data_IF_219021827269
#
_entry.id   IF_219021827269
#
_cell.length_a   1.000
_cell.length_b   1.000
_cell.length_c   1.000
_cell.angle_alpha   90.00
_cell.angle_beta   90.00
_cell.angle_gamma   90.00
#
_symmetry.space_group_name_H-M   'P 1'
#
loop_
_entity.id
_entity.type
_entity.pdbx_description
1 polymer ?
#
# COMPACT_ATOMS: atom_id res chain seq x y z
N UNK A 1 0.20 2.57 0.13
CA UNK A 1 1.07 3.10 0.96
C UNK A 1 2.34 1.77 0.88
N UNK A 2 3.96 1.95 0.50
CA UNK A 2 4.99 0.86 0.58
C UNK A 2 5.97 1.80 1.25
N UNK A 3 6.25 1.12 1.91
CA UNK A 3 7.42 2.04 3.04
C UNK A 3 8.82 1.03 3.41
N UNK A 4 9.72 1.20 3.88
CA UNK A 4 10.65 0.47 4.98
C UNK A 4 10.31 0.83 5.89
N UNK A 5 10.15 -0.49 6.46
CA UNK A 5 10.38 -0.45 8.20
C UNK A 5 11.31 -1.20 8.79
N UNK A 6 11.88 -0.47 10.35
CA UNK A 6 12.49 -1.13 10.95
C UNK A 6 11.72 -1.29 12.62
N UNK A 7 11.40 -2.74 12.63
CA UNK A 7 10.63 -2.47 14.10
C UNK A 7 11.63 -2.85 15.32
N UNK A 8 11.02 -2.48 16.63
CA UNK A 8 11.81 -2.86 17.78
C UNK A 8 11.39 -4.30 17.91
N UNK A 9 12.58 -5.31 18.18
CA UNK A 9 12.30 -6.89 18.45
C UNK A 9 11.32 -7.10 19.61
N UNK A 10 11.34 -6.12 20.75
CA UNK A 10 10.94 -6.61 21.92
C UNK A 10 9.45 -6.54 22.35
N UNK A 11 9.39 -4.37 21.10
CA UNK A 11 7.73 -4.14 22.01
C UNK A 11 7.53 -4.26 20.82
N UNK A 12 8.03 -4.72 19.51
CA UNK A 12 6.88 -4.51 17.78
C UNK A 12 6.76 -2.93 17.56
N UNK A 13 6.97 -1.98 18.26
CA UNK A 13 6.96 -0.77 18.02
C UNK A 13 8.02 -0.15 16.77
N UNK A 14 7.82 0.65 16.05
CA UNK A 14 7.98 0.98 14.51
C UNK A 14 9.22 2.13 15.61
N UNK A 15 11.04 1.81 14.99
CA UNK A 15 11.96 2.74 15.19
C UNK A 15 12.14 3.78 13.94
N UNK A 16 11.81 2.76 12.85
CA UNK A 16 12.10 4.40 11.70
C UNK A 16 11.20 3.36 10.77
N UNK A 17 10.47 4.77 9.93
CA UNK A 17 9.81 4.25 8.87
C UNK A 17 10.59 5.62 7.79
N UNK A 18 10.94 4.55 6.56
CA UNK A 18 11.21 5.07 5.45
C UNK A 18 10.98 4.75 3.99
N UNK A 19 11.26 6.04 2.88
CA UNK A 19 10.44 5.79 1.89
C UNK A 19 12.16 5.24 0.27
N UNK A 20 12.90 5.27 1.21
CA UNK A 20 14.28 4.64 0.69
C UNK A 20 15.13 6.44 0.68
N UNK A 21 14.51 7.74 0.53
CA UNK A 21 15.17 9.25 0.66
C UNK A 21 15.18 9.35 1.58
N UNK A 22 14.06 9.61 2.41
CA UNK A 22 13.69 10.13 3.65
C UNK A 22 13.08 9.32 4.65
N UNK A 23 13.41 9.39 5.95
CA UNK A 23 12.86 8.55 6.67
C UNK A 23 12.42 9.54 8.09
N UNK A 24 11.50 8.92 9.10
CA UNK A 24 11.21 9.71 10.64
C UNK A 24 11.59 8.12 10.90
N UNK A 25 12.44 8.89 12.20
CA UNK A 25 13.40 7.56 13.09
C UNK A 25 12.68 7.62 14.61
N UNK A 26 12.16 7.60 15.24
CA UNK A 26 12.15 7.65 16.67
C UNK A 26 13.36 7.49 17.31
N UNK A 27 13.81 8.63 17.96
CA UNK A 27 14.99 8.95 18.91
C UNK A 27 14.60 9.06 20.47
N UNK A 28 15.63 9.40 21.49
CA UNK A 28 15.40 10.01 22.60
C UNK A 28 14.63 11.17 22.54
N UNK A 29 14.79 11.72 21.65
CA UNK A 29 14.50 13.01 21.76
C UNK A 29 13.22 13.67 21.34
N UNK A 30 12.61 11.91 20.53
CA UNK A 30 11.02 12.10 19.65
C UNK A 30 11.60 11.20 18.56
N UNK A 31 10.42 12.15 17.50
CA UNK A 31 10.55 11.42 15.92
C UNK A 31 11.63 12.67 15.05
N UNK A 32 12.52 12.07 14.66
CA UNK A 32 13.60 12.73 13.65
C UNK A 32 13.71 12.84 12.21
N UNK A 33 13.87 13.58 11.52
CA UNK A 33 13.74 12.96 9.95
C UNK A 33 15.29 12.92 9.73
N UNK A 34 15.54 12.08 9.16
CA UNK A 34 16.75 11.73 8.65
C UNK A 34 16.85 11.46 6.70
N UNK A 35 17.96 11.31 6.44
CA UNK A 35 18.13 10.59 5.21
C UNK A 35 17.77 9.05 5.16
N UNK A 36 17.38 8.40 4.04
CA UNK A 36 16.58 6.78 3.86
C UNK A 36 17.57 6.47 2.85
N UNK A 37 18.56 6.03 2.75
CA UNK A 37 19.46 5.09 2.01
C UNK A 37 18.83 3.83 1.49
N UNK A 38 17.90 3.55 1.96
CA UNK A 38 17.06 1.96 1.63
C UNK A 38 17.72 1.24 2.89
N UNK A 39 17.04 0.16 2.93
CA UNK A 39 17.71 -1.41 3.90
C UNK A 39 19.09 -1.84 2.85
N UNK A 40 19.76 -1.49 2.24
CA UNK A 40 20.93 -2.28 1.52
C UNK A 40 21.78 -1.29 1.81
N UNK A 41 22.09 0.20 2.10
CA UNK A 41 22.70 0.55 2.48
C UNK A 41 22.80 1.54 3.65
N UNK A 42 21.58 0.87 4.47
CA UNK A 42 21.55 1.31 6.22
C UNK A 42 22.03 0.46 6.77
N UNK A 43 22.93 1.26 7.64
CA UNK A 43 23.55 0.33 9.02
C UNK A 43 22.56 -0.35 9.81
N UNK A 44 21.19 0.53 10.29
CA UNK A 44 20.83 0.26 10.75
C UNK A 44 19.41 -1.33 10.59
N UNK A 45 19.53 -1.36 9.17
CA UNK A 45 19.30 -2.42 8.31
C UNK A 45 19.78 -4.02 8.72
N UNK A 46 20.84 -3.86 9.29
CA UNK A 46 21.74 -5.08 9.55
C UNK A 46 21.15 -6.48 9.79
N UNK A 47 21.34 -7.61 9.38
CA UNK A 47 20.92 -8.86 9.48
C UNK A 47 19.09 -8.88 8.79
N UNK A 48 18.95 -8.04 8.07
CA UNK A 48 17.33 -7.90 7.62
C UNK A 48 16.52 -7.34 8.52
N UNK A 49 16.88 -6.55 9.31
CA UNK A 49 15.92 -5.78 10.61
C UNK A 49 14.82 -4.88 9.45
N UNK A 50 15.50 -4.52 8.76
CA UNK A 50 14.65 -3.09 7.95
C UNK A 50 14.08 -3.86 7.18
N UNK A 51 12.80 -3.98 6.50
CA UNK A 51 11.86 -4.64 5.54
C UNK A 51 10.91 -3.96 4.83
N UNK A 52 10.82 -4.00 3.74
CA UNK A 52 9.87 -3.60 3.06
C UNK A 52 8.09 -4.01 3.55
N UNK A 53 7.44 -2.89 3.90
CA UNK A 53 6.42 -3.10 4.32
C UNK A 53 4.91 -2.18 3.29
N UNK A 54 4.20 -2.95 2.48
CA UNK A 54 3.10 -2.08 2.11
C UNK A 54 1.26 -2.46 2.64
N UNK A 55 0.78 -1.79 2.33
CA UNK A 55 -0.24 -1.39 3.47
C UNK A 55 -1.54 -1.13 2.38
N UNK A 56 -2.23 -1.40 1.04
CA UNK A 56 -3.15 -1.34 0.43
C UNK A 56 -4.40 -0.91 1.10
N UNK A 57 -5.17 -0.35 1.04
CA UNK A 57 -6.78 -0.30 1.66
C UNK A 57 -7.38 -0.20 0.39
N UNK A 58 -8.74 -0.89 0.69
CA UNK A 58 -9.56 -1.19 -0.29
C UNK A 58 -10.79 -1.30 0.37
N UNK A 59 -12.26 -1.01 -0.59
CA UNK A 59 -13.27 -1.23 -0.50
C UNK A 59 -13.93 -2.29 -0.59
N UNK A 60 -14.62 -3.29 -0.33
CA UNK A 60 -15.32 -4.49 -1.01
C UNK A 60 -16.81 -3.90 -1.60
N UNK A 61 -16.87 -4.35 -2.82
CA UNK A 61 -18.42 -3.58 -3.70
C UNK A 61 -19.46 -4.86 -3.10
N UNK A 62 -19.57 -5.25 -2.15
CA UNK A 62 -20.69 -5.88 -1.57
C UNK A 62 -20.79 -5.34 -0.28
N UNK A 63 -20.36 -4.53 0.29
CA UNK A 63 -20.86 -4.07 1.10
C UNK A 63 -21.15 -2.87 1.86
N UNK A 64 -22.29 -2.53 2.05
CA UNK A 64 -23.21 -1.21 1.98
C UNK A 64 -22.51 -0.14 3.11
N UNK A 65 -21.34 -1.24 3.87
CA UNK A 65 -20.85 -0.22 4.77
C UNK A 65 -19.72 0.02 4.72
N UNK A 66 -19.59 1.53 5.05
CA UNK A 66 -18.45 2.38 5.17
C UNK A 66 -16.75 1.91 5.38
N UNK A 67 -16.71 0.65 5.62
CA UNK A 67 -15.52 -0.28 5.98
C UNK A 67 -14.51 -0.31 5.14
N UNK A 68 -13.42 0.70 5.16
CA UNK A 68 -12.22 -0.24 4.40
C UNK A 68 -11.44 -1.54 5.20
N UNK A 69 -10.99 -2.30 4.10
CA UNK A 69 -10.25 -3.60 4.57
C UNK A 69 -8.53 -3.32 4.52
N UNK A 70 -7.48 -3.68 5.17
CA UNK A 70 -6.44 -3.43 4.68
C UNK A 70 -5.82 -4.72 4.52
N UNK A 71 -5.35 -4.64 2.98
CA UNK A 71 -4.08 -5.46 2.57
C UNK A 71 -2.95 -5.14 2.94
N UNK A 72 -2.25 -6.21 4.15
CA UNK A 72 -0.80 -6.20 4.47
C UNK A 72 0.06 -7.21 3.83
N UNK A 73 0.78 -6.69 3.19
CA UNK A 73 2.27 -7.49 3.32
C UNK A 73 3.85 -7.31 2.95
N UNK A 74 4.87 -8.15 3.39
CA UNK A 74 6.18 -7.54 2.94
C UNK A 74 6.59 -8.25 2.47
N UNK A 75 5.94 -8.76 1.41
CA UNK A 75 6.74 -9.44 0.26
C UNK A 75 6.48 -8.49 -0.85
N UNK A 76 8.53 -8.70 -1.30
CA UNK A 76 8.53 -7.44 -2.19
C UNK A 76 7.98 -7.99 -3.64
N UNK A 77 8.06 -8.41 -4.52
CA UNK A 77 7.40 -8.87 -5.57
C UNK A 77 5.95 -8.63 -5.17
N UNK A 78 4.99 -8.86 -4.28
CA UNK A 78 4.03 -8.18 -3.96
C UNK A 78 4.03 -6.70 -4.13
N UNK A 79 4.66 -5.96 -3.10
CA UNK A 79 4.48 -4.86 -2.88
C UNK A 79 4.93 -4.31 -4.27
N UNK A 80 6.18 -4.42 -5.25
CA UNK A 80 6.41 -3.81 -6.61
C UNK A 80 5.70 -4.18 -7.03
N UNK A 81 4.77 -5.55 -7.88
CA UNK A 81 3.54 -5.33 -8.61
C UNK A 81 2.62 -4.44 -8.09
N UNK A 82 2.19 -4.63 -7.11
CA UNK A 82 0.86 -3.66 -6.35
C UNK A 82 0.98 -1.98 -7.06
N UNK A 83 2.23 -1.88 -6.73
CA UNK A 83 2.62 -0.25 -7.34
C UNK A 83 2.82 -0.61 -8.30
N UNK A 84 3.45 -1.24 -9.53
CA UNK A 84 3.60 -0.40 -10.58
C UNK A 84 2.19 -0.93 -11.20
N UNK A 85 1.13 -1.75 -10.89
CA UNK A 85 -0.25 -2.12 -11.21
C UNK A 85 -0.86 -0.62 -11.10
N UNK A 86 -1.14 -0.31 -9.95
CA UNK A 86 -1.76 0.99 -9.47
C UNK A 86 -1.38 2.34 -10.27
N UNK A 87 -0.05 2.26 -10.12
CA UNK A 87 0.55 3.36 -11.36
C UNK A 87 -0.12 3.38 -12.69
N UNK A 88 -0.24 1.88 -13.04
CA UNK A 88 -0.75 2.11 -15.02
C UNK A 88 -2.36 1.97 -14.32
N UNK A 89 -2.99 1.99 -13.63
CA UNK A 89 -4.28 1.81 -13.59
C UNK A 89 -4.74 3.53 -13.49
N UNK A 90 -3.92 3.92 -12.42
CA UNK A 90 -4.26 5.35 -12.30
C UNK A 90 -4.00 5.96 -13.29
N UNK A 91 -3.16 6.21 -14.22
CA UNK A 91 -2.76 7.15 -15.43
C UNK A 91 -3.59 6.78 -16.48
N UNK A 92 -4.17 5.28 -16.49
CA UNK A 92 -5.14 4.52 -17.37
C UNK A 92 -6.57 5.24 -17.49
N UNK A 93 -6.77 5.59 -15.95
CA UNK A 93 -8.04 5.81 -15.54
C UNK A 93 -8.38 7.56 -15.63
N UNK A 94 -7.10 8.10 -15.74
CA UNK A 94 -7.35 9.48 -14.88
C UNK A 94 -7.54 9.86 -13.66
N UNK A 95 -6.47 9.03 -12.99
CA UNK A 95 -6.97 9.13 -11.65
C UNK A 95 -7.81 8.31 -10.56
N UNK A 96 -9.01 7.72 -11.37
CA UNK A 96 -10.38 7.03 -10.63
C UNK A 96 -10.10 5.69 -10.54
N UNK A 97 -8.60 5.95 -9.53
CA UNK A 97 -8.52 4.14 -8.98
C UNK A 97 -9.97 3.55 -8.29
N UNK A 98 -10.50 4.35 -7.73
CA UNK A 98 -11.37 3.95 -6.53
C UNK A 98 -12.55 3.19 -7.09
N UNK A 99 -12.89 4.04 -8.18
CA UNK A 99 -13.82 3.45 -8.83
C UNK A 99 -13.86 2.59 -9.78
N UNK A 100 -12.64 1.85 -9.86
CA UNK A 100 -12.24 0.82 -10.80
C UNK A 100 -12.55 -0.65 -10.49
N UNK A 101 -13.41 -1.58 -10.96
CA UNK A 101 -13.53 -2.93 -10.78
C UNK A 101 -12.02 -3.53 -10.45
N UNK A 102 -11.18 -3.64 -9.65
CA UNK A 102 -9.88 -4.28 -9.39
C UNK A 102 -10.26 -5.58 -8.28
N UNK A 103 -9.57 -6.21 -8.94
CA UNK A 103 -9.31 -8.07 -7.88
C UNK A 103 -7.76 -8.17 -7.21
N UNK A 104 -7.57 -8.46 -6.14
CA UNK A 104 -6.10 -9.15 -5.53
C UNK A 104 -6.17 -10.35 -6.53
N UNK A 105 -5.22 -10.91 -6.86
CA UNK A 105 -4.72 -12.21 -7.80
C UNK A 105 -3.94 -13.19 -7.30
N UNK A 106 -3.70 -13.98 -6.30
CA UNK A 106 -2.32 -14.64 -6.08
C UNK A 106 -2.00 -15.31 -7.62
N UNK A 107 -0.10 -15.23 -7.55
CA UNK A 107 0.77 -15.49 -8.79
C UNK A 107 1.30 -16.34 -7.86
N UNK A 108 1.94 -17.42 -8.97
CA UNK A 108 3.28 -18.22 -8.64
C UNK A 108 4.07 -17.83 -9.93
N UNK A 109 5.41 -17.58 -9.62
CA UNK A 109 6.38 -17.67 -10.15
C UNK A 109 7.80 -18.55 -9.81
N UNK A 110 8.40 -19.13 -10.76
CA UNK A 110 9.34 -19.85 -10.18
C UNK A 110 10.84 -19.23 -10.96
N UNK A 111 11.53 -19.38 -10.04
CA UNK A 111 13.13 -18.86 -11.06
C UNK A 111 13.89 -20.04 -10.93
N UNK A 112 15.90 -19.78 -11.15
CA UNK A 112 16.67 -20.58 -10.81
C UNK A 112 17.45 -20.51 -9.44
N UNK A 113 17.21 -18.73 -8.81
CA UNK A 113 17.88 -18.40 -8.09
C UNK A 113 16.35 -19.12 -6.45
N UNK A 114 15.61 -19.46 -6.82
CA UNK A 114 14.34 -19.92 -6.43
C UNK A 114 14.68 -21.26 -6.01
N UNK A 115 15.42 -22.53 -6.66
CA UNK A 115 15.84 -23.80 -6.89
C UNK A 115 14.43 -24.64 -7.44
N UNK A 116 13.71 -23.72 -8.45
CA UNK A 116 12.20 -23.96 -9.06
C UNK A 116 11.63 -24.18 -8.13
N UNK A 117 11.24 -23.63 -6.71
CA UNK A 117 10.47 -24.03 -5.61
C UNK A 117 9.84 -22.60 -6.15
N UNK A 118 7.90 -22.41 -6.07
CA UNK A 118 7.02 -21.51 -6.66
C UNK A 118 7.36 -20.77 -5.76
N UNK A 119 7.45 -19.46 -5.59
CA UNK A 119 7.05 -18.26 -4.98
C UNK A 119 6.30 -17.26 -5.54
N UNK A 120 5.25 -17.40 -4.20
CA UNK A 120 3.77 -16.81 -4.97
C UNK A 120 3.88 -14.82 -4.41
N UNK A 121 3.13 -14.22 -4.68
CA UNK A 121 2.61 -12.67 -4.93
C UNK A 121 1.56 -12.34 -5.36
N UNK A 122 1.36 -11.35 -4.82
CA UNK A 122 -0.26 -10.50 -5.46
C UNK A 122 0.38 -9.53 -6.52
N UNK A 123 -1.09 -9.72 -7.39
CA UNK A 123 -0.78 -8.80 -8.46
C UNK A 123 -2.29 -8.27 -8.15
N UNK A 124 -2.88 -7.14 -8.81
CA UNK A 124 -3.80 -6.42 -9.10
C UNK A 124 -4.22 -6.27 -10.66
N UNK A 125 -5.76 -6.65 -11.05
CA UNK A 125 -5.96 -7.27 -12.07
C UNK A 125 -7.58 -6.63 -12.24
N UNK A 126 -8.48 -5.88 -13.16
CA UNK A 126 -9.27 -5.91 -13.49
C UNK A 126 -10.18 -7.20 -13.06
N UNK A 127 -11.15 -7.10 -12.35
CA UNK A 127 -11.89 -7.86 -12.36
C UNK A 127 -12.57 -9.15 -13.69
N UNK A 128 -12.84 -10.43 -13.64
CA UNK A 128 -13.04 -11.11 -14.25
C UNK A 128 -14.36 -11.06 -15.72
N UNK A 129 -13.83 -11.04 -17.04
CA UNK A 129 -14.91 -10.54 -17.53
C UNK A 129 -14.97 -9.04 -17.67
N UNK A 130 -13.87 -8.22 -17.34
CA UNK A 130 -14.37 -6.95 -17.60
C UNK A 130 -13.03 -6.18 -18.05
N UNK A 131 -13.00 -5.57 -19.29
CA UNK A 131 -12.23 -5.10 -20.75
C UNK A 131 -11.67 -3.74 -19.68
N UNK A 132 -10.43 -3.07 -20.06
CA UNK A 132 -10.04 -1.65 -19.59
C UNK A 132 -10.84 -0.59 -19.74
N UNK A 133 -11.65 -0.68 -20.99
CA UNK A 133 -12.39 0.49 -21.84
C UNK A 133 -13.57 0.86 -21.14
N UNK A 134 -13.87 -0.16 -20.63
CA UNK A 134 -15.54 -0.43 -20.09
C UNK A 134 -15.28 -0.31 -18.41
N UNK A 135 -14.45 -0.73 -18.39
CA UNK A 135 -14.05 -0.01 -16.60
C UNK A 135 -13.42 1.10 -16.46
N UNK A 136 -12.71 1.76 -17.27
CA UNK A 136 -12.81 3.50 -17.34
C UNK A 136 -14.07 4.05 -17.94
N UNK A 137 -15.18 3.83 -18.68
CA UNK A 137 -16.56 4.31 -18.71
C UNK A 137 -17.04 3.98 -17.92
N UNK A 138 -17.27 2.85 -16.97
CA UNK A 138 -17.88 2.67 -15.89
C UNK A 138 -17.52 3.57 -14.51
N UNK A 139 -16.48 3.69 -14.12
CA UNK A 139 -15.60 4.45 -13.58
C UNK A 139 -15.94 5.80 -13.53
N UNK A 140 -15.99 6.41 -14.80
CA UNK A 140 -16.63 8.24 -15.08
C UNK A 140 -17.68 7.84 -14.61
N UNK A 141 -18.80 7.22 -14.82
CA UNK A 141 -19.76 7.40 -14.42
C UNK A 141 -20.36 7.05 -13.05
N UNK A 142 -19.31 6.17 -12.06
CA UNK A 142 -19.44 6.17 -10.62
C UNK A 142 -19.15 7.47 -10.26
N UNK A 143 -17.77 7.97 -10.78
CA UNK A 143 -17.34 8.99 -9.85
C UNK A 143 -18.06 10.96 -10.03
N UNK A 144 -19.17 10.54 -11.57
CA UNK A 144 -20.06 11.85 -11.70
C UNK A 144 -21.08 11.44 -10.57
N UNK A 145 -21.56 10.19 -10.15
CA UNK A 145 -22.76 10.12 -9.27
C UNK A 145 -22.12 10.46 -8.02
N UNK A 146 -20.79 9.90 -7.53
CA UNK A 146 -20.79 10.30 -6.44
C UNK A 146 -20.24 11.82 -6.03
N UNK A 147 -19.68 12.20 -7.13
CA UNK A 147 -19.89 13.85 -6.87
C UNK A 147 -21.27 14.28 -6.96
N UNK A 148 -22.02 13.88 -7.59
CA UNK A 148 -23.47 14.91 -7.72
C UNK A 148 -24.43 14.21 -6.17
N UNK A 149 -23.46 12.86 -5.48
CA UNK A 149 -23.82 13.01 -4.32
C UNK A 149 -23.03 13.90 -2.87
N UNK A 150 -22.31 14.60 -3.25
CA UNK A 150 -21.69 15.23 -2.60
C UNK A 150 -20.13 14.21 -1.96
N UNK A 151 -19.79 13.45 -2.73
CA UNK A 151 -18.41 12.53 -2.29
C UNK A 151 -17.54 13.30 -2.88
N UNK A 152 -16.23 13.71 -2.25
CA UNK A 152 -15.55 14.32 -3.25
C UNK A 152 -13.70 13.33 -2.93
N UNK A 153 -13.71 12.06 -3.66
CA UNK A 153 -12.91 11.30 -3.55
C UNK A 153 -11.34 12.15 -3.07
N UNK A 154 -11.10 12.70 -3.40
CA UNK A 154 -9.57 13.54 -3.31
C UNK A 154 -9.80 14.42 -2.05
N UNK A 155 -10.67 15.16 -1.61
CA UNK A 155 -10.73 15.26 -0.47
C UNK A 155 -10.24 13.86 0.58
N UNK A 156 -11.54 13.22 0.66
CA UNK A 156 -10.81 11.94 1.31
C UNK A 156 -9.52 11.46 0.95
N UNK A 157 -8.75 11.39 0.27
CA UNK A 157 -7.50 10.63 -0.37
C UNK A 157 -6.55 11.57 0.81
N UNK A 158 -7.17 13.16 0.50
CA UNK A 158 -6.08 13.98 1.45
C UNK A 158 -6.07 13.69 2.56
N UNK A 159 -7.06 13.57 3.48
CA UNK A 159 -7.49 13.59 4.67
C UNK A 159 -6.83 12.20 5.64
N UNK A 160 -6.71 11.22 4.55
CA UNK A 160 -6.64 9.80 4.55
C UNK A 160 -4.47 9.89 4.80
N UNK A 161 -4.34 10.38 3.73
CA UNK A 161 -2.67 10.50 3.72
C UNK A 161 -2.25 11.39 4.82
N UNK A 162 -2.62 12.32 5.62
CA UNK A 162 -2.71 12.94 6.47
C UNK A 162 -2.37 12.09 8.14
N UNK A 163 -3.67 11.36 8.17
CA UNK A 163 -4.02 10.63 9.03
C UNK A 163 -2.99 9.66 9.67
N UNK A 164 -2.84 8.64 8.63
CA UNK A 164 -1.73 8.07 8.32
C UNK A 164 0.00 8.14 8.69
N UNK A 165 -0.17 9.57 8.30
CA UNK A 165 1.53 10.22 8.31
C UNK A 165 1.85 10.34 9.77
N UNK A 166 0.68 10.80 10.44
CA UNK A 166 0.65 11.26 12.11
C UNK A 166 0.67 9.74 12.62
N UNK A 167 -0.08 8.67 12.62
CA UNK A 167 -0.22 7.98 13.46
C UNK A 167 1.17 6.75 12.69
N UNK A 168 2.06 6.77 11.99
CA UNK A 168 2.74 5.92 12.01
C UNK A 168 3.72 5.33 13.38
N UNK A 169 3.98 5.94 14.46
CA UNK A 169 4.53 5.93 16.08
C UNK A 169 3.38 5.88 16.72
N UNK A 170 2.26 5.86 16.42
CA UNK A 170 1.48 5.51 17.75
C UNK A 170 1.30 4.12 18.06
N UNK A 171 1.35 4.18 19.16
CA UNK A 171 1.05 2.66 19.81
C UNK A 171 -0.30 2.14 19.51
N UNK A 172 -0.77 1.18 18.42
CA UNK A 172 -1.80 0.31 18.29
C UNK A 172 -2.22 0.29 19.64
N UNK A 173 -3.29 0.83 20.20
CA UNK A 173 -4.21 0.07 21.30
C UNK A 173 -4.47 -1.30 20.92
N UNK A 174 -4.48 -2.27 21.85
CA UNK A 174 -4.52 -3.34 21.73
C UNK A 174 -6.17 -3.75 20.86
N UNK A 175 -5.90 -4.42 20.00
CA UNK A 175 -7.30 -4.57 19.23
C UNK A 175 -7.19 -5.91 19.58
N UNK A 176 -8.76 -5.44 20.74
CA UNK A 176 -8.85 -6.94 21.57
C UNK A 176 -10.15 -7.68 20.64
#
# INVERSE_FOLDING_TARGET
>A
RAEYSLFDRQTGRPMCIGNGETCQRLTNQGVEHHPCPSPDLCPLAQGGACKPFGRLHVNLDESAELGSFIFRTTGFNSIRTLAARLAYYHAASGGLLSCLPLQLTLRGKSTTQSYRTPIYYVDLTLRDGTNLKDAISSAKQIDEQSKAAGFYQEALDHVARQGYGNASFEVGGEEG
#
